data_IF_514562620841
#
_entry.id   IF_514562620841
#
_cell.length_a   1.000
_cell.length_b   1.000
_cell.length_c   1.000
_cell.angle_alpha   90.00
_cell.angle_beta   90.00
_cell.angle_gamma   90.00
#
_symmetry.space_group_name_H-M   'P 1'
#
loop_
_entity.id
_entity.type
_entity.pdbx_description
1 polymer ?
#
# COMPACT_ATOMS: atom_id res chain seq x y z
N UNK A 1 14.41 7.97 15.24
CA UNK A 1 14.30 7.66 17.09
C UNK A 1 13.88 6.30 17.78
N UNK A 2 14.38 5.72 17.83
CA UNK A 2 13.81 4.65 18.63
C UNK A 2 13.80 5.16 20.15
N UNK A 3 13.01 5.07 21.18
CA UNK A 3 12.74 5.13 22.33
C UNK A 3 12.71 3.96 22.95
N UNK A 4 14.21 3.87 23.53
CA UNK A 4 14.25 2.56 24.77
C UNK A 4 13.11 2.87 26.43
N UNK A 5 12.38 2.43 26.78
CA UNK A 5 11.58 2.45 28.18
C UNK A 5 12.59 1.48 29.03
N UNK A 6 12.94 2.22 29.90
CA UNK A 6 13.63 1.11 31.17
C UNK A 6 13.16 1.18 32.31
N UNK A 7 12.22 0.15 32.56
CA UNK A 7 11.56 -0.32 33.86
C UNK A 7 12.82 -1.37 35.13
N UNK A 8 12.53 -0.67 36.18
CA UNK A 8 13.42 -1.31 37.02
C UNK A 8 12.15 -2.27 37.87
N UNK A 9 12.30 -3.66 38.37
CA UNK A 9 11.45 -3.96 39.25
C UNK A 9 12.50 -4.63 40.09
N UNK A 10 12.68 -4.82 41.33
CA UNK A 10 13.45 -5.65 42.43
C UNK A 10 15.08 -5.96 41.92
N UNK A 11 15.85 -4.85 41.68
CA UNK A 11 17.08 -4.62 41.28
C UNK A 11 17.72 -5.49 40.40
N UNK A 12 16.20 -5.72 38.93
CA UNK A 12 16.25 -6.68 37.74
C UNK A 12 16.10 -5.41 36.89
N UNK A 13 16.89 -5.05 35.67
CA UNK A 13 16.67 -3.99 34.53
C UNK A 13 16.24 -4.45 33.23
N UNK A 14 14.73 -4.46 32.99
CA UNK A 14 14.21 -4.98 32.02
C UNK A 14 14.35 -3.72 30.97
N UNK A 15 15.25 -4.27 30.00
CA UNK A 15 15.10 -3.54 28.75
C UNK A 15 14.14 -4.19 27.29
N UNK A 16 12.46 -3.38 27.61
CA UNK A 16 11.51 -3.65 26.51
C UNK A 16 11.81 -3.22 25.47
N UNK A 17 12.45 -3.77 24.52
CA UNK A 17 12.15 -3.51 23.06
C UNK A 17 10.80 -3.06 22.58
N UNK A 18 9.98 -2.19 22.09
CA UNK A 18 9.22 -1.92 22.05
C UNK A 18 8.86 -3.26 20.94
N UNK A 19 7.65 -3.99 20.90
CA UNK A 19 7.44 -5.26 20.02
C UNK A 19 7.39 -4.80 18.20
N UNK A 20 8.02 -4.77 18.10
CA UNK A 20 8.55 -4.55 16.67
C UNK A 20 7.22 -5.30 16.08
N UNK A 21 6.08 -4.63 15.83
CA UNK A 21 5.02 -5.23 14.76
C UNK A 21 5.38 -5.99 13.88
N UNK A 22 5.39 -7.45 14.16
CA UNK A 22 6.63 -7.94 12.79
C UNK A 22 5.20 -8.18 11.35
N UNK A 23 6.27 -7.35 10.50
CA UNK A 23 5.67 -7.36 8.81
C UNK A 23 5.26 -8.41 8.73
N UNK A 24 3.68 -8.07 8.49
CA UNK A 24 2.78 -9.75 7.84
C UNK A 24 3.34 -9.66 6.33
N UNK A 25 3.45 -10.51 5.70
CA UNK A 25 3.44 -10.47 4.25
C UNK A 25 2.09 -10.42 4.04
N UNK A 26 1.38 -9.78 2.62
CA UNK A 26 0.50 -9.91 1.87
C UNK A 26 0.08 -10.68 1.43
N UNK A 27 -0.52 -11.98 2.06
CA UNK A 27 -0.79 -13.07 0.75
C UNK A 27 -2.01 -12.89 0.33
N UNK A 28 -2.44 -13.69 -0.46
CA UNK A 28 -4.12 -13.33 -1.32
C UNK A 28 -5.25 -13.55 0.12
N UNK A 29 -5.13 -14.86 0.60
CA UNK A 29 -6.37 -14.43 1.76
C UNK A 29 -6.11 -13.87 2.07
N UNK A 30 -5.24 -12.94 3.28
CA UNK A 30 -5.38 -12.02 3.72
C UNK A 30 -5.91 -10.58 3.00
N UNK A 31 -5.51 -10.20 1.81
CA UNK A 31 -6.22 -9.29 0.91
C UNK A 31 -7.38 -9.92 0.92
N UNK A 32 -8.04 -10.57 0.42
CA UNK A 32 -9.69 -11.54 0.55
C UNK A 32 -10.10 -10.93 1.51
N UNK A 33 -9.74 -11.31 2.24
CA UNK A 33 -10.03 -11.07 4.06
C UNK A 33 -10.21 -9.93 4.33
N UNK A 34 -9.45 -8.78 4.45
CA UNK A 34 -9.24 -7.48 5.10
C UNK A 34 -8.50 -6.67 4.17
N UNK A 35 -8.91 -6.71 2.80
CA UNK A 35 -7.94 -5.35 1.69
C UNK A 35 -8.86 -5.44 0.53
N UNK A 36 -10.02 -5.72 0.49
CA UNK A 36 -11.25 -6.04 -0.71
C UNK A 36 -12.22 -4.78 -1.07
N UNK A 37 -11.25 -3.39 -0.25
CA UNK A 37 -11.66 -1.84 -0.47
C UNK A 37 -10.82 -1.33 -0.83
N UNK A 38 -11.13 0.21 -1.19
CA UNK A 38 -10.53 1.57 -1.33
C UNK A 38 -9.38 1.92 -0.04
N UNK A 39 -8.45 1.97 -0.34
CA UNK A 39 -7.63 2.64 1.25
C UNK A 39 -6.80 4.11 0.71
N UNK A 40 -6.86 4.84 1.58
CA UNK A 40 -6.06 5.78 1.59
C UNK A 40 -4.93 5.89 2.16
N UNK A 41 -3.64 5.16 1.96
CA UNK A 41 -2.57 4.98 2.80
C UNK A 41 -1.43 6.00 2.68
N UNK A 42 -0.75 5.94 3.59
CA UNK A 42 0.51 6.85 3.60
C UNK A 42 1.44 6.19 3.42
N UNK A 43 2.33 6.02 2.71
CA UNK A 43 3.99 4.88 1.82
C UNK A 43 4.44 5.35 3.12
N UNK A 44 5.24 4.32 3.64
CA UNK A 44 6.53 4.06 4.40
C UNK A 44 7.59 3.54 3.74
N UNK A 45 7.96 3.07 2.71
CA UNK A 45 8.78 2.50 2.06
C UNK A 45 8.57 3.15 0.34
N UNK A 46 9.40 3.83 -0.10
CA UNK A 46 9.29 4.50 -1.66
C UNK A 46 9.44 3.03 -2.41
N UNK A 47 8.52 3.00 -3.08
CA UNK A 47 8.10 2.06 -4.34
C UNK A 47 7.88 2.93 -5.94
N UNK A 48 8.26 1.98 -6.57
CA UNK A 48 7.93 2.23 -7.86
C UNK A 48 6.17 1.67 -8.53
N UNK A 49 5.73 2.65 -9.29
CA UNK A 49 4.51 1.95 -9.67
C UNK A 49 4.82 1.80 -11.54
N UNK A 50 4.16 0.80 -12.33
CA UNK A 50 4.19 0.63 -13.40
C UNK A 50 3.12 1.70 -14.18
N UNK A 51 3.32 2.16 -15.24
CA UNK A 51 2.15 3.12 -15.83
C UNK A 51 1.38 2.04 -16.91
N UNK A 52 0.40 1.74 -16.44
CA UNK A 52 -0.27 0.52 -17.55
C UNK A 52 -1.41 1.47 -18.20
N UNK A 53 -1.21 1.36 -20.14
CA UNK A 53 -2.03 1.55 -20.73
C UNK A 53 -2.77 0.39 -21.25
N UNK A 54 -3.84 0.84 -22.23
CA UNK A 54 -4.51 0.28 -22.90
C UNK A 54 -3.83 -0.03 -24.62
N UNK A 55 -3.84 -1.17 -25.08
CA UNK A 55 -3.55 -0.80 -27.06
C UNK A 55 -4.47 -0.42 -27.61
N UNK A 56 -5.01 0.18 -28.32
CA UNK A 56 -5.68 0.26 -29.61
C UNK A 56 -6.47 -0.69 -29.99
N UNK A 57 -6.25 -2.13 -30.12
CA UNK A 57 -6.83 -3.30 -30.30
C UNK A 57 -7.27 -4.02 -29.21
N UNK A 58 -7.43 -3.51 -28.10
CA UNK A 58 -7.14 -4.57 -26.49
C UNK A 58 -6.15 -5.07 -26.25
N UNK A 59 -6.02 -5.13 -24.94
CA UNK A 59 -4.73 -5.77 -24.04
C UNK A 59 -4.07 -4.25 -23.15
N UNK A 60 -3.33 -5.06 -22.06
CA UNK A 60 -2.54 -4.06 -21.30
C UNK A 60 -0.74 -3.97 -21.65
N UNK A 61 -0.27 -2.71 -21.46
CA UNK A 61 1.05 -2.72 -21.74
C UNK A 61 1.57 -1.94 -20.29
N UNK A 62 2.80 -2.22 -20.14
CA UNK A 62 3.48 -1.20 -19.47
C UNK A 62 4.27 -0.26 -20.05
N UNK A 63 3.85 1.30 -20.47
CA UNK A 63 4.40 2.38 -20.85
C UNK A 63 5.56 2.94 -19.98
N UNK A 64 5.76 2.85 -19.00
CA UNK A 64 6.83 3.43 -17.95
C UNK A 64 6.79 3.04 -16.51
N UNK A 65 7.33 3.42 -15.78
CA UNK A 65 7.31 3.69 -14.30
C UNK A 65 7.09 5.01 -13.78
N UNK A 66 6.50 5.19 -12.06
CA UNK A 66 6.40 6.24 -11.29
C UNK A 66 6.60 5.65 -10.11
N UNK A 67 7.43 6.99 -9.30
CA UNK A 67 8.15 6.14 -8.14
C UNK A 67 6.81 7.19 -7.18
N UNK A 68 6.35 6.47 -6.29
CA UNK A 68 5.68 6.46 -4.99
C UNK A 68 6.68 6.71 -4.22
N UNK A 69 7.24 8.02 -3.38
CA UNK A 69 8.05 8.81 -2.13
C UNK A 69 7.68 7.97 -0.77
N UNK A 70 8.60 7.76 -0.08
CA UNK A 70 7.89 7.76 1.53
C UNK A 70 8.13 9.08 1.89
N UNK A 71 6.48 8.53 2.59
CA UNK A 71 5.64 9.41 3.11
C UNK A 71 4.50 10.24 2.61
N UNK A 72 4.16 10.28 1.23
CA UNK A 72 3.30 10.41 0.07
C UNK A 72 1.94 9.51 0.51
N UNK A 73 1.00 10.26 0.73
CA UNK A 73 -0.27 9.36 1.03
C UNK A 73 -0.99 9.48 -0.76
N UNK A 74 -1.23 8.36 -0.56
CA UNK A 74 -1.91 7.51 -2.27
C UNK A 74 -3.48 7.01 -1.92
N UNK A 75 -4.35 7.21 -2.49
CA UNK A 75 -5.37 6.19 -2.70
C UNK A 75 -5.23 4.95 -3.61
N UNK A 76 -4.82 3.51 -3.10
CA UNK A 76 -4.83 2.27 -3.50
C UNK A 76 -5.93 1.54 -3.08
N UNK A 77 -6.49 0.24 -4.27
CA UNK A 77 -6.87 -0.88 -3.91
C UNK A 77 -6.63 -2.10 -4.71
N UNK A 78 -7.09 -2.88 -3.95
CA UNK A 78 -6.65 -4.68 -4.56
C UNK A 78 -7.27 -4.75 -5.85
N UNK A 79 -6.53 -5.04 -7.32
CA UNK A 79 -7.51 -5.67 -8.49
C UNK A 79 -7.40 -7.42 -8.82
N UNK A 80 -5.97 -7.84 -8.00
CA UNK A 80 -6.67 -9.47 -8.18
C UNK A 80 -5.97 -9.76 -9.31
N UNK A 81 -5.40 -9.22 -10.27
CA UNK A 81 -5.32 -9.79 -11.62
C UNK A 81 -3.19 -9.94 -11.85
N UNK A 82 -3.31 -11.01 -12.25
CA UNK A 82 -1.61 -11.78 -12.57
C UNK A 82 -0.74 -11.61 -11.85
N UNK A 83 -0.67 -12.39 -10.15
CA UNK A 83 0.12 -12.25 -9.62
C UNK A 83 0.91 -10.96 -7.92
N UNK A 84 0.08 -10.25 -8.00
CA UNK A 84 -0.07 -9.15 -7.30
C UNK A 84 -0.14 -7.37 -7.79
N UNK A 85 -1.17 -7.31 -8.36
CA UNK A 85 -1.58 -5.87 -8.44
C UNK A 85 -2.62 -4.97 -7.90
N UNK A 86 -1.93 -4.63 -6.96
CA UNK A 86 -2.78 -2.80 -6.42
C UNK A 86 -2.81 -2.01 -7.51
N UNK A 87 -3.99 -1.11 -7.52
CA UNK A 87 -3.91 -0.08 -7.76
C UNK A 87 -3.73 1.39 -7.52
N UNK A 88 -3.19 2.44 -8.01
CA UNK A 88 -3.07 3.57 -7.31
C UNK A 88 -3.91 4.39 -7.99
N UNK A 89 -5.30 5.03 -7.16
CA UNK A 89 -6.17 5.99 -8.17
C UNK A 89 -6.48 7.11 -7.62
N UNK A 90 -5.53 7.64 -6.89
CA UNK A 90 -5.46 9.02 -6.32
C UNK A 90 -3.80 9.23 -5.54
N UNK A 91 -4.08 10.58 -5.61
CA UNK A 91 -2.47 11.50 -4.43
C UNK A 91 -2.86 12.86 -4.14
N UNK A 92 -2.18 13.20 -3.26
CA UNK A 92 -1.73 14.74 -3.50
C UNK A 92 -1.85 15.72 -5.00
N UNK A 93 -2.46 16.58 -5.44
CA UNK A 93 -2.83 17.37 -6.16
C UNK A 93 -3.12 16.46 -7.51
N UNK A 94 -4.30 15.49 -7.47
CA UNK A 94 -5.34 14.48 -8.19
C UNK A 94 -3.80 14.06 -8.90
N UNK A 95 -2.08 13.55 -8.48
CA UNK A 95 -1.65 12.35 -9.18
C UNK A 95 -2.23 11.07 -9.07
N UNK A 96 -2.12 10.00 -10.03
CA UNK A 96 -2.52 9.27 -10.10
C UNK A 96 -4.13 8.96 -10.51
N UNK A 97 -4.18 10.05 -11.07
CA UNK A 97 -6.19 10.19 -11.23
C UNK A 97 -6.41 10.08 -13.43
N UNK A 98 -5.38 9.55 -13.76
CA UNK A 98 -5.77 9.84 -15.33
C UNK A 98 -7.06 8.65 -15.99
N UNK A 99 -7.61 9.07 -16.84
CA UNK A 99 -8.55 8.33 -17.52
C UNK A 99 -7.64 7.47 -18.27
N UNK A 100 -6.78 7.45 -18.92
CA UNK A 100 -6.18 7.35 -20.41
C UNK A 100 -4.73 5.59 -19.75
N UNK A 101 -4.85 6.01 -17.84
CA UNK A 101 -3.50 5.20 -17.71
C UNK A 101 -3.59 4.73 -16.52
N UNK A 102 -3.15 3.34 -15.99
CA UNK A 102 -3.14 3.35 -15.04
C UNK A 102 -1.86 3.04 -14.56
N UNK A 103 -1.82 2.85 -12.70
CA UNK A 103 -0.68 2.90 -12.09
C UNK A 103 -0.68 1.79 -10.80
N UNK A 104 -0.06 0.78 -11.55
CA UNK A 104 -0.18 -0.75 -10.82
C UNK A 104 1.06 -0.49 -9.85
N UNK A 105 0.96 -1.55 -8.09
CA UNK A 105 1.36 -1.14 -7.69
C UNK A 105 1.73 -2.42 -6.89
N UNK A 106 3.00 -2.95 -6.35
CA UNK A 106 2.92 -4.18 -5.60
C UNK A 106 3.36 -3.82 -4.46
N UNK A 107 2.11 -4.02 -3.50
CA UNK A 107 2.69 -3.54 -1.80
C UNK A 107 2.07 -5.09 -1.13
N UNK A 108 3.31 -5.69 -1.22
CA UNK A 108 4.10 -7.22 -0.76
C UNK A 108 3.89 -7.41 1.28
N UNK A 109 3.82 -6.30 1.84
CA UNK A 109 3.70 -6.40 3.42
C UNK A 109 2.82 -5.25 3.58
N UNK A 110 2.60 -5.15 4.82
CA UNK A 110 1.93 -4.07 5.51
C UNK A 110 2.79 -3.28 6.69
N UNK A 111 3.97 -3.20 6.28
CA UNK A 111 4.97 -2.52 6.81
C UNK A 111 5.75 -1.36 5.52
N UNK A 112 5.20 -1.32 4.46
CA UNK A 112 5.36 -0.71 3.40
C UNK A 112 4.16 0.35 3.36
N UNK A 113 3.38 0.65 3.88
CA UNK A 113 2.33 1.57 4.29
C UNK A 113 1.41 1.45 5.17
N UNK A 114 0.83 2.26 5.49
CA UNK A 114 -0.40 2.51 6.88
C UNK A 114 -1.49 2.88 6.63
N UNK A 115 -3.02 2.01 6.67
CA UNK A 115 -3.89 2.81 6.48
C UNK A 115 -4.42 4.00 6.85
N UNK A 116 -4.88 5.27 6.57
CA UNK A 116 -4.90 6.08 6.71
C UNK A 116 -6.74 6.24 7.11
N UNK A 117 -7.35 5.84 6.28
CA UNK A 117 -8.52 5.81 5.76
C UNK A 117 -9.10 4.80 4.69
N UNK A 118 -10.22 3.96 5.45
CA UNK A 118 -11.27 3.18 4.53
C UNK A 118 -12.04 4.07 3.81
N UNK A 119 -12.47 3.54 2.39
CA UNK A 119 -13.49 4.34 1.34
C UNK A 119 -14.34 3.19 1.94
N UNK A 120 -16.02 4.14 1.82
CA UNK A 120 -17.07 2.76 2.45
C UNK A 120 -16.96 1.94 0.67
N UNK A 121 -17.60 0.90 0.68
CA UNK A 121 -17.91 0.30 -0.32
C UNK A 121 -18.77 1.18 -1.58
N UNK A 122 -17.77 2.04 -2.83
CA UNK A 122 -18.34 2.43 -3.99
C UNK A 122 -19.58 1.02 -4.43
N UNK A 123 -20.63 1.12 -4.72
CA UNK A 123 -21.32 0.51 -5.97
C UNK A 123 -20.81 0.64 -7.28
N UNK A 124 -20.22 -0.84 -7.50
CA UNK A 124 -19.82 -1.30 -8.58
C UNK A 124 -18.31 -1.99 -8.70
N UNK A 125 -17.50 -1.47 -8.40
CA UNK A 125 -15.89 -1.74 -8.00
C UNK A 125 -15.57 -2.80 -7.05
N UNK A 126 -16.45 -3.73 -6.66
CA UNK A 126 -15.35 -5.13 -5.98
C UNK A 126 -16.78 -6.28 -6.19
#
# INVERSE_FOLDING_TARGET
>A
MLSLVLITFGGTTFISQPLTASAKKLTLNLIEKHYMKEYKIRVKKTKRANIVKYYKHGGLYVAGHVTIHNGETVRTWFRGVGGVSWQVTGGKHEKYTSKNKEYSVNWTNTNQFKILYTYPESKGWF
#
